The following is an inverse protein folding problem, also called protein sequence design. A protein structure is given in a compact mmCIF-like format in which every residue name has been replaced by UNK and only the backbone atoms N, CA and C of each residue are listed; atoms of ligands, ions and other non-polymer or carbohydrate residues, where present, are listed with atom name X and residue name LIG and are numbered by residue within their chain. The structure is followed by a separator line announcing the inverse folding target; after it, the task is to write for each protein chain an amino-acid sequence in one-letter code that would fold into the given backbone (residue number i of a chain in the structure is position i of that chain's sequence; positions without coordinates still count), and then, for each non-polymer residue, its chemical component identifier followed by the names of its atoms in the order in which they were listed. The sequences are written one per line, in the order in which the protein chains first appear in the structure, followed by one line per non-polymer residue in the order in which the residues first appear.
data_IF_436241707602
#
_entry.id   IF_436241707602
#
_cell.length_a   1.000
_cell.length_b   1.000
_cell.length_c   1.000
_cell.angle_alpha   90.00
_cell.angle_beta   90.00
_cell.angle_gamma   90.00
#
_symmetry.space_group_name_H-M   'P 1'
#
loop_
_entity.id
_entity.type
_entity.pdbx_description
1 polymer ?
#
# COMPACT_ATOMS: atom_id res chain seq x y z
N UNK A 1 54.63 17.38 7.71
CA UNK A 1 56.28 17.67 7.67
C UNK A 1 56.51 17.56 9.16
N UNK A 2 57.03 15.78 9.41
CA UNK A 2 57.27 15.58 11.11
C UNK A 2 58.86 15.84 11.04
N UNK A 3 59.30 16.39 12.25
CA UNK A 3 60.75 16.15 12.39
C UNK A 3 60.99 15.47 13.69
N UNK A 4 61.72 14.76 14.04
CA UNK A 4 62.25 13.76 14.88
C UNK A 4 63.13 14.38 15.81
N UNK A 5 63.12 15.00 16.59
CA UNK A 5 63.89 15.30 17.41
C UNK A 5 64.67 14.74 18.38
N UNK A 6 66.03 14.42 18.25
CA UNK A 6 66.12 13.26 19.79
C UNK A 6 66.87 13.58 20.65
N UNK A 7 66.18 13.76 21.98
CA UNK A 7 66.47 14.58 23.13
C UNK A 7 67.42 13.22 24.29
N UNK A 8 68.30 13.69 24.08
CA UNK A 8 69.32 12.97 25.09
C UNK A 8 69.35 11.77 25.98
N UNK A 9 70.34 10.80 26.10
CA UNK A 9 70.35 9.48 26.67
C UNK A 9 69.44 9.41 28.15
N UNK A 10 68.18 8.48 28.11
CA UNK A 10 68.16 8.22 29.17
C UNK A 10 66.85 7.65 29.54
N UNK A 11 65.66 7.06 28.88
CA UNK A 11 64.69 6.51 28.57
C UNK A 11 63.85 6.33 26.85
N UNK A 12 63.87 5.33 26.40
CA UNK A 12 63.57 5.71 25.29
C UNK A 12 61.85 5.56 24.91
N UNK A 13 61.28 7.04 25.67
CA UNK A 13 60.30 7.54 25.07
C UNK A 13 60.45 8.36 23.56
N UNK A 14 59.59 7.96 22.46
CA UNK A 14 59.62 8.91 21.39
C UNK A 14 58.38 9.83 21.35
N UNK A 15 58.91 10.86 22.17
CA UNK A 15 57.32 12.26 22.38
C UNK A 15 56.93 12.54 20.70
N UNK A 16 55.95 12.30 20.29
CA UNK A 16 55.45 12.78 19.15
C UNK A 16 55.03 14.20 19.36
N UNK A 17 55.29 15.20 19.31
CA UNK A 17 55.61 16.71 18.89
C UNK A 17 54.39 16.90 18.13
N UNK A 18 53.05 16.75 18.39
CA UNK A 18 52.40 17.53 17.40
C UNK A 18 52.06 19.17 17.13
N UNK A 19 52.73 19.88 16.31
CA UNK A 19 52.67 20.75 16.19
C UNK A 19 50.90 21.12 15.84
N UNK A 20 50.38 21.68 16.85
CA UNK A 20 48.63 22.20 16.58
C UNK A 20 48.58 23.13 15.95
N UNK A 21 47.99 22.98 14.32
CA UNK A 21 47.62 23.54 13.65
C UNK A 21 46.14 24.49 13.90
N UNK A 22 45.89 25.65 14.49
CA UNK A 22 44.61 26.09 15.07
C UNK A 22 43.83 26.61 13.78
N UNK A 23 44.31 26.33 12.46
CA UNK A 23 43.31 27.14 11.11
C UNK A 23 43.18 25.30 10.83
N UNK A 24 43.43 24.51 10.95
CA UNK A 24 42.66 23.01 10.68
C UNK A 24 42.15 22.54 11.92
N UNK A 25 41.75 23.13 12.95
CA UNK A 25 41.24 22.77 13.82
C UNK A 25 39.92 23.67 13.33
N UNK A 26 39.73 24.95 13.01
CA UNK A 26 38.89 25.78 13.00
C UNK A 26 38.38 25.19 11.45
N UNK A 27 38.87 24.97 10.53
CA UNK A 27 38.21 24.18 9.80
C UNK A 27 37.16 22.52 9.83
N UNK A 28 37.96 21.85 10.77
CA UNK A 28 37.05 20.60 11.16
C UNK A 28 35.93 21.05 11.42
N UNK A 29 36.09 21.69 12.55
CA UNK A 29 34.54 22.29 13.19
C UNK A 29 33.89 23.01 12.24
N UNK A 30 33.93 23.85 11.38
CA UNK A 30 33.35 24.11 10.40
C UNK A 30 32.75 23.32 9.28
N UNK A 31 33.18 22.38 8.98
CA UNK A 31 33.09 21.13 8.30
C UNK A 31 31.81 20.70 9.27
N UNK A 32 32.43 20.44 10.19
CA UNK A 32 30.99 19.77 10.93
C UNK A 32 29.89 19.80 11.51
N UNK A 33 30.07 21.67 11.47
CA UNK A 33 29.11 22.17 11.75
C UNK A 33 28.46 22.46 10.57
N UNK A 34 28.40 22.28 9.32
CA UNK A 34 27.87 21.98 8.01
C UNK A 34 27.47 20.59 7.57
N UNK A 35 27.91 19.42 7.60
CA UNK A 35 27.73 18.42 7.78
C UNK A 35 26.05 18.43 9.10
N UNK A 36 26.16 18.70 10.15
CA UNK A 36 25.32 18.63 11.31
C UNK A 36 24.27 19.68 10.78
N UNK A 37 24.28 20.50 10.34
CA UNK A 37 23.03 21.68 9.29
C UNK A 37 22.91 20.97 8.12
N UNK A 38 23.33 20.06 7.48
CA UNK A 38 23.16 19.65 6.19
C UNK A 38 22.12 18.49 7.12
N UNK A 39 22.44 17.54 7.57
CA UNK A 39 21.81 16.30 7.91
C UNK A 39 20.65 16.93 8.84
N UNK A 40 20.21 17.93 9.49
CA UNK A 40 19.13 18.40 10.28
C UNK A 40 17.98 19.28 9.47
N UNK A 41 18.91 20.09 8.21
CA UNK A 41 17.75 20.13 6.97
C UNK A 41 17.56 19.17 6.05
N UNK A 42 17.85 18.10 5.87
CA UNK A 42 17.60 16.94 5.17
C UNK A 42 16.36 16.14 6.16
N UNK A 43 16.45 15.83 7.26
CA UNK A 43 15.99 15.27 7.99
C UNK A 43 14.30 16.14 8.32
N UNK A 44 14.50 17.40 7.96
CA UNK A 44 13.72 18.23 8.00
C UNK A 44 12.65 18.70 6.72
N UNK A 45 13.28 18.40 5.74
CA UNK A 45 12.83 18.55 4.29
C UNK A 45 11.81 17.44 4.39
N UNK A 46 12.68 15.82 4.43
CA UNK A 46 11.90 14.47 4.11
C UNK A 46 10.99 13.96 5.22
N UNK A 47 10.77 14.71 6.38
CA UNK A 47 9.92 14.77 7.57
C UNK A 47 8.50 13.72 6.98
N UNK A 48 8.14 12.97 7.56
CA UNK A 48 6.64 12.45 6.82
C UNK A 48 5.86 13.35 8.02
N UNK A 49 4.59 13.86 7.26
CA UNK A 49 3.31 14.29 8.47
C UNK A 49 2.12 12.87 8.31
N UNK A 50 1.86 12.05 8.79
CA UNK A 50 0.86 10.67 8.12
C UNK A 50 -0.28 11.56 7.61
N UNK A 51 -0.72 12.29 8.83
CA UNK A 51 -1.89 12.97 8.83
C UNK A 51 -2.25 13.83 7.13
N UNK A 52 -0.98 14.28 6.29
CA UNK A 52 -1.61 14.83 5.44
C UNK A 52 -0.75 13.65 3.93
N UNK A 53 0.07 12.44 4.15
CA UNK A 53 0.40 11.78 3.39
C UNK A 53 -0.64 10.84 3.29
N UNK A 54 -1.28 10.70 3.91
CA UNK A 54 -2.28 9.52 4.18
C UNK A 54 -3.25 9.61 3.09
N UNK A 55 -4.02 10.76 3.32
CA UNK A 55 -5.24 11.51 2.37
C UNK A 55 -5.28 11.53 1.24
N UNK A 56 -3.64 12.52 1.05
CA UNK A 56 -3.42 12.58 0.05
C UNK A 56 -2.91 11.22 -1.09
N UNK A 57 -2.37 10.43 -0.32
CA UNK A 57 -2.19 8.78 -1.22
C UNK A 57 -3.68 8.47 -1.64
N UNK A 58 -4.36 8.13 -0.59
CA UNK A 58 -6.18 7.60 -0.52
C UNK A 58 -6.19 8.23 -2.37
N UNK A 59 -6.37 9.96 -1.97
CA UNK A 59 -7.09 10.80 -3.51
C UNK A 59 -6.09 10.38 -4.16
N UNK A 60 -5.00 10.57 -4.73
CA UNK A 60 -3.74 9.89 -5.55
C UNK A 60 -4.17 8.47 -5.91
N UNK A 61 -4.60 7.37 -5.46
CA UNK A 61 -4.94 6.35 -5.69
C UNK A 61 -6.14 6.10 -6.15
N UNK A 62 -7.39 6.77 -5.49
CA UNK A 62 -8.78 6.57 -6.05
C UNK A 62 -9.25 7.29 -7.19
N UNK A 63 -8.13 8.61 -7.64
CA UNK A 63 -7.76 9.11 -9.10
C UNK A 63 -7.60 8.28 -10.11
N UNK A 64 -6.81 7.32 -10.03
CA UNK A 64 -6.46 6.43 -11.38
C UNK A 64 -8.11 5.87 -12.21
N UNK A 65 -7.38 6.50 -13.94
CA UNK A 65 -8.04 6.02 -14.56
C UNK A 65 -7.83 4.75 -15.03
N UNK A 66 -7.01 3.71 -14.54
CA UNK A 66 -6.78 2.36 -14.64
C UNK A 66 -5.75 2.06 -14.20
N UNK A 67 -6.13 0.69 -13.58
CA UNK A 67 -5.41 -0.08 -12.41
C UNK A 67 -5.44 -1.98 -13.07
N UNK A 68 -4.24 -2.50 -12.59
CA UNK A 68 -4.75 -3.57 -12.33
C UNK A 68 -4.50 -4.29 -10.96
N UNK A 69 -4.50 -5.52 -10.48
CA UNK A 69 -5.08 -5.81 -8.54
C UNK A 69 -5.26 -7.31 -8.77
N UNK A 70 -4.45 -7.34 -7.37
CA UNK A 70 -5.04 -8.72 -6.50
C UNK A 70 -5.97 -8.49 -5.24
N UNK A 71 -6.60 -9.29 -5.48
CA UNK A 71 -7.64 -9.05 -4.20
C UNK A 71 -7.64 -10.72 -3.34
N UNK A 72 -7.26 -10.89 -2.46
CA UNK A 72 -7.76 -11.88 -1.51
C UNK A 72 -8.50 -11.59 -0.11
N UNK A 73 -9.47 -12.41 -0.09
CA UNK A 73 -10.23 -11.95 0.93
C UNK A 73 -10.63 -13.64 1.92
N UNK A 74 -10.09 -13.27 3.42
CA UNK A 74 -10.48 -14.52 4.15
C UNK A 74 -11.56 -14.27 5.37
N UNK A 75 -12.18 -15.55 5.92
CA UNK A 75 -12.63 -15.35 6.87
C UNK A 75 -12.15 -15.79 7.92
N UNK A 76 -12.13 -15.64 9.22
CA UNK A 76 -11.35 -16.17 10.43
C UNK A 76 -12.94 -16.43 10.98
N UNK A 77 -13.05 -18.34 11.08
CA UNK A 77 -14.15 -18.61 11.80
C UNK A 77 -13.69 -19.76 13.23
N UNK A 78 -14.30 -19.42 13.83
CA UNK A 78 -13.57 -20.03 15.07
C UNK A 78 -12.18 -20.27 15.41
N UNK A 79 -11.24 -19.71 14.75
CA UNK A 79 -10.08 -19.44 14.72
C UNK A 79 -9.51 -20.15 13.46
N UNK A 80 -9.77 -20.55 12.47
CA UNK A 80 -9.69 -21.33 11.35
C UNK A 80 -9.77 -20.10 10.48
N UNK A 81 -8.55 -20.14 9.11
CA UNK A 81 -8.48 -18.74 8.65
C UNK A 81 -9.19 -19.35 7.02
N UNK A 82 -10.59 -19.24 6.61
CA UNK A 82 -11.01 -19.90 5.27
C UNK A 82 -10.96 -18.67 4.40
N UNK A 83 -10.38 -19.57 3.24
CA UNK A 83 -10.64 -18.48 1.74
C UNK A 83 -12.36 -17.86 1.18
N UNK A 84 -12.34 -17.14 1.50
CA UNK A 84 -13.93 -16.32 0.69
C UNK A 84 -13.78 -16.00 -0.54
N UNK A 85 -12.47 -15.38 -1.48
CA UNK A 85 -12.10 -14.76 -2.99
C UNK A 85 -10.59 -14.67 -2.56
N UNK A 86 -10.42 -15.41 -3.89
CA UNK A 86 -9.02 -14.99 -4.54
C UNK A 86 -9.14 -14.28 -5.75
N UNK A 87 -9.08 -12.85 -6.30
CA UNK A 87 -8.92 -12.78 -7.46
C UNK A 87 -8.29 -11.67 -8.22
N UNK A 88 -7.87 -11.76 -9.35
CA UNK A 88 -7.55 -10.51 -10.54
C UNK A 88 -8.01 -10.17 -10.93
N UNK A 89 -7.71 -8.76 -11.53
CA UNK A 89 -8.84 -8.22 -12.25
C UNK A 89 -8.01 -6.95 -12.67
N UNK A 90 -8.50 -6.26 -13.62
CA UNK A 90 -8.19 -4.88 -14.14
C UNK A 90 -9.16 -3.85 -14.69
N UNK A 91 -8.75 -2.23 -14.43
CA UNK A 91 -9.85 -1.67 -14.58
C UNK A 91 -9.35 -0.69 -15.28
N UNK A 92 -10.26 -0.09 -16.24
CA UNK A 92 -10.02 1.05 -16.80
C UNK A 92 -11.34 1.85 -17.40
N UNK A 93 -11.10 3.12 -16.76
CA UNK A 93 -12.88 4.17 -17.17
C UNK A 93 -13.87 3.69 -16.62
N UNK A 94 -14.41 2.54 -15.71
CA UNK A 94 -15.37 2.17 -15.12
C UNK A 94 -15.59 1.00 -15.96
N UNK A 95 -15.05 -0.01 -17.00
CA UNK A 95 -15.23 -0.74 -17.26
C UNK A 95 -13.90 -1.95 -16.47
N UNK A 96 -14.61 -3.51 -16.67
CA UNK A 96 -12.92 -4.49 -16.14
C UNK A 96 -13.27 -5.60 -16.42
N UNK A 97 -12.11 -6.42 -15.91
CA UNK A 97 -12.11 -7.69 -16.38
C UNK A 97 -11.78 -8.27 -14.86
N UNK A 98 -12.85 -9.18 -14.84
CA UNK A 98 -12.24 -9.84 -13.00
C UNK A 98 -12.06 -11.73 -13.31
N UNK A 99 -11.00 -12.10 -13.06
CA UNK A 99 -10.95 -13.67 -13.04
C UNK A 99 -10.61 -14.18 -11.29
N UNK A 100 -10.87 -15.11 -10.96
CA UNK A 100 -10.21 -16.13 -9.91
C UNK A 100 -11.25 -17.03 -8.99
N UNK A 101 -11.63 -16.63 -8.00
CA UNK A 101 -12.34 -17.87 -7.34
C UNK A 101 -13.11 -17.07 -6.02
N UNK A 102 -14.15 -17.15 -5.70
CA UNK A 102 -15.00 -16.29 -5.13
C UNK A 102 -15.93 -17.88 -3.92
N UNK A 103 -15.88 -17.91 -3.01
CA UNK A 103 -16.69 -18.81 -2.31
C UNK A 103 -16.87 -20.48 -2.76
N UNK A 104 -15.55 -20.61 -3.56
CA UNK A 104 -15.24 -21.87 -4.06
C UNK A 104 -15.94 -22.38 -5.59
N UNK A 105 -16.21 -21.17 -6.10
CA UNK A 105 -16.03 -21.24 -7.49
C UNK A 105 -15.42 -20.48 -8.66
N UNK A 106 -15.36 -20.67 -9.44
CA UNK A 106 -14.65 -20.12 -10.37
C UNK A 106 -15.11 -19.06 -11.29
N UNK A 107 -14.44 -18.13 -11.29
CA UNK A 107 -15.06 -16.84 -11.87
C UNK A 107 -14.43 -16.27 -13.09
N UNK A 108 -15.05 -15.57 -14.10
CA UNK A 108 -14.40 -15.11 -15.38
C UNK A 108 -15.56 -14.08 -15.52
N UNK A 109 -15.31 -12.47 -15.19
CA UNK A 109 -16.12 -11.67 -15.61
C UNK A 109 -15.90 -10.60 -16.37
N UNK A 110 -16.42 -10.21 -17.05
CA UNK A 110 -15.97 -8.92 -17.73
C UNK A 110 -17.74 -7.53 -18.10
N UNK A 111 -16.98 -7.24 -17.94
CA UNK A 111 -17.38 -5.49 -17.89
C UNK A 111 -17.53 -4.39 -19.01
N UNK A 112 -17.59 -4.12 -20.06
CA UNK A 112 -17.77 -3.64 -21.41
C UNK A 112 -18.82 -3.01 -22.07
N UNK A 113 -18.45 -1.85 -22.62
CA UNK A 113 -19.94 -1.49 -23.09
C UNK A 113 -21.28 -1.71 -22.71
N UNK A 114 -21.21 -1.05 -21.47
CA UNK A 114 -22.75 -1.42 -20.13
C UNK A 114 -23.32 -3.33 -20.48
N UNK A 115 -22.41 -3.51 -20.60
CA UNK A 115 -23.11 -5.57 -21.07
C UNK A 115 -22.22 -6.21 -19.88
N UNK A 116 -22.45 -7.03 -19.06
CA UNK A 116 -21.69 -8.13 -18.07
C UNK A 116 -21.76 -9.04 -19.12
N UNK A 117 -20.29 -9.55 -19.15
CA UNK A 117 -20.26 -11.01 -19.86
C UNK A 117 -19.66 -12.00 -18.74
N UNK A 118 -20.36 -13.15 -18.28
CA UNK A 118 -19.89 -13.87 -17.46
C UNK A 118 -19.69 -15.31 -18.00
N UNK A 119 -18.52 -15.99 -17.71
CA UNK A 119 -17.77 -16.98 -18.43
C UNK A 119 -18.91 -18.43 -17.36
N UNK A 120 -19.71 -19.11 -18.07
CA UNK A 120 -20.09 -20.05 -17.39
C UNK A 120 -18.92 -21.44 -17.01
N UNK A 121 -18.87 -21.58 -15.82
CA UNK A 121 -17.94 -22.62 -15.46
C UNK A 121 -17.34 -23.94 -15.58
N UNK A 122 -18.91 -24.25 -16.19
CA UNK A 122 -19.19 -25.88 -16.77
C UNK A 122 -19.40 -25.91 -18.30
N UNK A 123 -19.78 -25.22 -18.78
CA UNK A 123 -19.99 -24.98 -20.61
C UNK A 123 -18.96 -24.28 -20.98
N UNK A 124 -18.35 -23.25 -20.31
CA UNK A 124 -17.21 -22.22 -21.10
C UNK A 124 -17.47 -21.27 -21.43
N UNK A 125 -18.87 -21.01 -21.58
CA UNK A 125 -19.55 -20.35 -23.07
C UNK A 125 -19.71 -18.95 -22.18
N UNK A 126 -19.53 -18.03 -22.84
CA UNK A 126 -20.17 -16.67 -22.46
C UNK A 126 -21.67 -16.33 -22.37
N UNK A 127 -22.07 -15.54 -21.38
CA UNK A 127 -23.25 -15.70 -21.37
C UNK A 127 -23.03 -14.29 -20.72
N UNK A 128 -24.14 -13.73 -21.93
CA UNK A 128 -24.32 -11.86 -21.26
C UNK A 128 -26.08 -11.60 -20.91
N UNK A 129 -25.63 -10.71 -19.95
CA UNK A 129 -26.64 -10.00 -19.54
C UNK A 129 -26.34 -8.42 -19.69
N UNK A 130 -27.99 -7.47 -20.36
CA UNK A 130 -28.42 -6.50 -20.30
C UNK A 130 -28.38 -5.81 -18.80
N UNK A 131 -27.88 -5.79 -18.14
CA UNK A 131 -28.60 -4.95 -16.56
C UNK A 131 -27.82 -4.72 -15.65
N UNK A 132 -27.88 -3.79 -15.07
CA UNK A 132 -26.76 -3.27 -13.93
C UNK A 132 -27.31 -4.62 -12.59
N UNK A 133 -28.41 -4.75 -12.58
CA UNK A 133 -28.59 -5.63 -11.42
C UNK A 133 -28.03 -6.17 -10.74
N UNK A 134 -26.66 -7.40 -11.27
CA UNK A 134 -25.67 -8.08 -10.85
C UNK A 134 -24.39 -7.63 -10.21
N UNK A 135 -24.48 -6.38 -10.38
CA UNK A 135 -23.87 -5.26 -9.28
C UNK A 135 -23.94 -4.69 -8.01
N UNK A 136 -25.22 -5.07 -8.07
CA UNK A 136 -26.41 -4.65 -6.81
C UNK A 136 -26.51 -5.86 -5.62
N UNK A 137 -25.93 -6.77 -5.88
CA UNK A 137 -25.29 -7.43 -5.34
C UNK A 137 -23.86 -7.22 -4.53
N UNK A 138 -24.12 -6.61 -3.06
CA UNK A 138 -23.01 -6.06 -2.54
C UNK A 138 -21.78 -6.88 -2.16
N UNK A 139 -21.95 -8.12 -2.66
CA UNK A 139 -20.94 -9.33 -2.27
C UNK A 139 -19.57 -9.38 -3.15
N UNK A 140 -19.81 -8.71 -4.52
CA UNK A 140 -18.59 -8.85 -5.25
C UNK A 140 -18.14 -7.02 -6.04
N UNK A 141 -18.63 -6.57 -4.59
CA UNK A 141 -18.02 -4.73 -4.91
C UNK A 141 -16.81 -4.58 -4.33
N UNK A 142 -16.26 -5.06 -3.36
CA UNK A 142 -14.60 -4.98 -3.18
C UNK A 142 -13.67 -6.03 -4.25
N UNK A 143 -14.32 -6.89 -4.67
CA UNK A 143 -13.63 -7.79 -6.09
C UNK A 143 -13.73 -6.77 -7.24
N UNK A 144 -14.68 -6.25 -7.83
CA UNK A 144 -15.24 -5.43 -8.91
C UNK A 144 -14.30 -4.08 -8.76
N UNK A 145 -14.37 -3.38 -7.96
CA UNK A 145 -13.76 -1.98 -6.79
C UNK A 145 -12.97 -1.77 -6.07
N UNK A 146 -12.00 -2.49 -6.26
CA UNK A 146 -11.20 -2.63 -4.56
C UNK A 146 -10.96 -0.95 -4.03
N UNK A 147 -10.56 -0.48 -5.01
CA UNK A 147 -10.10 1.01 -4.39
C UNK A 147 -10.97 1.79 -3.68
N UNK A 148 -12.68 1.39 -3.97
CA UNK A 148 -13.62 1.85 -3.40
C UNK A 148 -13.44 1.44 -1.98
N UNK A 149 -12.64 0.37 -1.44
CA UNK A 149 -12.56 0.13 0.03
C UNK A 149 -11.59 1.11 0.61
N UNK A 150 -10.87 1.65 -0.12
CA UNK A 150 -10.57 3.49 0.67
C UNK A 150 -11.04 4.40 0.89
N UNK A 151 -12.26 4.15 0.28
CA UNK A 151 -13.05 5.62 0.75
C UNK A 151 -13.58 5.34 2.36
N UNK A 152 -13.23 6.51 2.67
CA UNK A 152 -13.65 6.62 4.28
C UNK A 152 -14.54 8.22 4.57
N UNK A 153 -14.95 8.22 5.63
CA UNK A 153 -15.62 9.26 6.38
C UNK A 153 -14.51 10.31 7.30
N UNK A 154 -14.29 9.48 8.13
CA UNK A 154 -12.80 9.94 9.31
C UNK A 154 -11.43 9.09 8.98
N UNK A 155 -10.71 9.90 9.50
CA UNK A 155 -9.56 8.78 9.72
C UNK A 155 -9.00 9.00 11.19
N UNK A 156 -8.96 8.04 11.53
CA UNK A 156 -8.85 7.73 13.14
C UNK A 156 -7.48 7.24 13.22
N UNK A 157 -6.45 7.23 14.35
CA UNK A 157 -5.45 6.44 15.07
C UNK A 157 -4.18 6.84 13.79
N UNK A 158 -4.08 7.27 13.19
CA UNK A 158 -3.16 7.28 12.18
C UNK A 158 -1.49 7.15 12.53
N UNK A 159 -0.85 6.15 12.55
CA UNK A 159 0.45 5.37 13.05
C UNK A 159 1.68 5.36 11.44
N UNK A 160 2.31 6.19 11.50
CA UNK A 160 3.84 5.56 10.81
C UNK A 160 4.28 4.72 11.14
N UNK A 161 4.60 3.94 10.14
CA UNK A 161 5.35 2.24 11.18
C UNK A 161 6.61 2.51 11.11
N UNK A 162 7.62 3.55 9.56
CA UNK A 162 8.75 3.73 8.99
C UNK A 162 8.62 3.29 7.59
N UNK A 163 9.95 3.06 7.16
CA UNK A 163 9.83 2.40 5.37
C UNK A 163 10.03 1.40 5.45
N UNK A 164 9.32 0.40 4.56
CA UNK A 164 10.05 -0.71 3.99
C UNK A 164 10.49 -0.79 2.45
N UNK A 165 11.67 -0.91 2.66
CA UNK A 165 12.62 -1.31 1.68
C UNK A 165 12.42 -2.45 1.01
N UNK A 166 12.39 -3.01 -0.28
CA UNK A 166 11.90 -3.68 -1.36
C UNK A 166 12.49 -3.67 -2.68
N UNK A 167 11.13 -4.38 -3.28
CA UNK A 167 11.10 -4.04 -5.09
C UNK A 167 10.64 -2.32 -5.26
N UNK A 168 9.71 -1.89 -4.43
CA UNK A 168 9.14 -0.45 -4.36
C UNK A 168 9.54 -0.31 -2.70
N UNK A 169 10.05 0.84 -2.83
CA UNK A 169 10.25 1.66 -1.53
C UNK A 169 9.35 1.84 -0.76
N UNK A 170 8.69 2.04 0.41
CA UNK A 170 7.14 2.23 0.83
C UNK A 170 7.41 2.69 1.92
N UNK A 171 6.71 4.26 1.88
CA UNK A 171 5.93 4.43 3.63
C UNK A 171 5.05 3.08 4.24
N UNK A 172 4.74 2.96 5.32
CA UNK A 172 4.14 1.98 5.93
C UNK A 172 3.36 2.74 6.74
N UNK A 173 1.85 2.86 7.01
CA UNK A 173 1.14 3.30 7.48
C UNK A 173 0.05 2.24 8.25
N UNK A 174 -0.74 2.59 9.66
CA UNK A 174 -2.07 1.87 10.32
C UNK A 174 -2.56 2.73 10.68
N UNK A 175 -3.73 2.69 10.14
CA UNK A 175 -5.25 3.34 10.75
C UNK A 175 -6.56 3.11 11.18
N UNK A 176 -7.08 3.49 11.53
CA UNK A 176 -9.05 2.86 11.92
C UNK A 176 -9.67 4.37 11.60
N UNK A 177 -10.39 3.52 9.66
CA UNK A 177 -11.30 4.47 8.71
C UNK A 177 -12.56 4.54 9.87
N UNK A 178 -13.98 5.58 9.60
CA UNK A 178 -14.65 5.17 9.41
C UNK A 178 -15.20 4.80 8.06
N UNK A 179 -15.64 3.74 8.17
CA UNK A 179 -16.04 3.35 6.75
C UNK A 179 -17.35 3.60 6.02
N UNK A 180 -17.70 3.75 4.84
CA UNK A 180 -18.39 4.65 4.33
C UNK A 180 -19.20 3.31 3.83
N UNK A 181 -18.60 2.43 3.35
CA UNK A 181 -19.20 0.50 2.87
C UNK A 181 -20.47 0.62 4.29
N UNK A 182 -21.34 0.77 3.66
CA UNK A 182 -23.12 0.23 4.88
C UNK A 182 -22.87 -1.39 5.05
N UNK A 183 -22.47 -2.23 3.66
CA UNK A 183 -22.56 -3.29 4.12
C UNK A 183 -21.47 -3.89 4.72
N UNK A 184 -20.53 -3.25 4.61
CA UNK A 184 -19.05 -3.85 5.69
C UNK A 184 -19.16 -3.36 6.83
N UNK A 185 -20.13 -1.83 7.31
CA UNK A 185 -19.92 -1.48 8.32
C UNK A 185 -21.52 -2.01 8.92
N UNK A 186 -22.11 -3.02 8.54
CA UNK A 186 -23.13 -3.76 9.04
C UNK A 186 -22.89 -5.09 9.75
N UNK A 187 -22.08 -5.75 9.33
CA UNK A 187 -21.18 -7.27 9.72
C UNK A 187 -19.82 -6.75 10.85
N UNK A 188 -19.16 -5.95 10.40
CA UNK A 188 -18.00 -5.95 10.94
C UNK A 188 -17.97 -4.66 11.68
N UNK A 189 -16.81 -4.28 12.94
CA UNK A 189 -16.43 -3.36 13.03
C UNK A 189 -14.88 -3.36 14.08
N UNK A 190 -14.37 -2.55 14.23
CA UNK A 190 -13.07 -2.69 15.10
C UNK A 190 -12.07 -2.67 13.40
N UNK A 191 -12.13 -1.44 12.11
CA UNK A 191 -11.53 -1.87 11.10
C UNK A 191 -10.29 -1.16 11.80
N UNK A 192 -8.96 -2.04 10.91
CA UNK A 192 -7.53 -1.79 11.41
C UNK A 192 -7.20 -1.71 9.58
N UNK A 193 -6.68 -0.58 9.15
CA UNK A 193 -6.25 -0.70 7.66
C UNK A 193 -4.37 -0.64 8.32
N UNK A 194 -3.62 -1.79 7.20
CA UNK A 194 -2.40 -1.04 6.84
C UNK A 194 -2.12 -0.85 5.39
N UNK A 195 -1.38 0.11 5.00
CA UNK A 195 -1.01 0.36 3.99
C UNK A 195 0.36 0.58 3.68
N UNK A 196 1.00 0.30 1.96
CA UNK A 196 1.99 0.86 1.90
C UNK A 196 1.99 1.71 0.45
N UNK A 197 2.20 2.65 1.09
CA UNK A 197 2.43 4.21 -0.24
C UNK A 197 3.84 4.18 -0.65
N UNK A 198 3.73 4.08 -1.95
CA UNK A 198 5.15 4.40 -2.91
C UNK A 198 5.60 5.60 -2.51
N UNK A 199 6.93 5.81 -2.19
CA UNK A 199 7.44 6.66 -2.10
C UNK A 199 7.62 8.00 -3.10
N UNK A 200 7.80 7.18 -4.13
CA UNK A 200 8.02 8.05 -5.43
C UNK A 200 6.63 8.78 -5.80
N UNK A 201 5.35 8.24 -6.56
CA UNK A 201 4.29 8.42 -6.95
C UNK A 201 3.08 9.10 -5.71
N UNK A 202 3.39 8.84 -4.34
CA UNK A 202 2.12 8.66 -3.42
C UNK A 202 1.41 8.45 -3.46
N UNK A 203 0.98 6.67 -4.08
CA UNK A 203 -0.30 6.09 -4.17
C UNK A 203 0.23 4.83 -3.10
N UNK A 204 -0.88 4.06 -2.69
CA UNK A 204 -0.85 3.08 -2.10
C UNK A 204 -1.01 1.58 -3.40
N UNK A 205 0.11 0.91 -2.90
CA UNK A 205 0.19 -0.40 -3.99
C UNK A 205 -0.34 -1.31 -3.02
N UNK A 206 -0.33 -1.37 -1.51
CA UNK A 206 -0.66 -2.57 -1.23
C UNK A 206 -1.65 -2.46 0.23
N UNK A 207 -2.72 -2.59 0.21
CA UNK A 207 -3.67 -2.40 1.61
C UNK A 207 -3.93 -3.74 2.29
N UNK A 208 -3.68 -3.97 3.60
CA UNK A 208 -4.35 -4.77 4.69
C UNK A 208 -5.36 -4.21 5.23
N UNK A 209 -6.72 -4.89 5.39
CA UNK A 209 -7.66 -4.66 6.10
C UNK A 209 -8.12 -6.02 7.24
N UNK A 210 -8.60 -5.75 8.06
CA UNK A 210 -8.19 -6.56 9.46
C UNK A 210 -10.26 -5.90 9.94
N UNK A 211 -10.71 -6.91 10.54
CA UNK A 211 -12.05 -5.71 11.03
C UNK A 211 -12.66 -7.44 11.57
N UNK A 212 -13.09 -7.23 13.21
CA UNK A 212 -13.92 -7.98 13.48
C UNK A 212 -15.86 -8.36 13.37
N UNK A 213 -16.03 -9.18 13.45
CA UNK A 213 -17.62 -9.56 13.44
C UNK A 213 -18.40 -9.32 14.49
N UNK A 214 -19.48 -8.28 14.51
CA UNK A 214 -20.25 -7.68 15.39
C UNK A 214 -20.64 -8.57 16.39
N UNK A 215 -21.18 -9.80 16.19
CA UNK A 215 -21.85 -10.39 16.37
C UNK A 215 -20.91 -11.62 17.43
N UNK A 216 -20.13 -12.43 16.78
CA UNK A 216 -19.43 -13.53 16.91
C UNK A 216 -17.88 -12.83 17.12
N UNK A 217 -17.51 -11.98 18.23
CA UNK A 217 -15.94 -11.89 18.31
C UNK A 217 -14.63 -12.19 17.43
N UNK A 218 -15.24 -13.48 18.29
CA UNK A 218 -13.84 -14.55 17.67
C UNK A 218 -14.44 -14.68 16.13
N UNK A 219 -14.73 -14.38 15.27
CA UNK A 219 -14.70 -13.81 13.71
C UNK A 219 -14.49 -12.79 13.71
N UNK A 220 -13.11 -13.06 12.34
CA UNK A 220 -12.81 -11.92 11.61
C UNK A 220 -12.59 -11.49 10.05
N UNK A 221 -12.60 -10.69 9.68
CA UNK A 221 -12.21 -10.43 8.52
C UNK A 221 -11.17 -9.94 7.99
N UNK A 222 -9.75 -10.71 6.92
CA UNK A 222 -9.03 -10.41 6.25
C UNK A 222 -8.68 -10.30 5.01
N UNK A 223 -8.40 -8.40 4.44
CA UNK A 223 -8.72 -8.18 2.75
C UNK A 223 -6.89 -8.11 2.93
N UNK A 224 -6.76 -8.42 1.79
CA UNK A 224 -5.23 -8.17 1.50
C UNK A 224 -5.79 -7.91 -0.01
N UNK A 225 -5.06 -6.42 -0.58
CA UNK A 225 -5.12 -5.76 -1.77
C UNK A 225 -4.16 -5.13 -2.00
N UNK A 226 -3.59 -5.51 -3.78
CA UNK A 226 -2.13 -5.45 -3.99
C UNK A 226 -2.59 -4.65 -5.70
N UNK A 227 -2.30 -3.59 -6.00
CA UNK A 227 -2.47 -2.39 -6.92
C UNK A 227 -1.24 -2.14 -7.59
N UNK A 228 -1.18 -2.66 -9.45
CA UNK A 228 -0.08 -2.23 -9.76
C UNK A 228 -0.53 -1.81 -10.98
N UNK A 229 0.43 -1.17 -12.41
CA UNK A 229 0.04 -0.90 -13.65
C UNK A 229 -1.14 0.33 -13.52
N UNK A 230 -0.26 1.38 -12.76
CA UNK A 230 -1.22 2.51 -12.42
C UNK A 230 -1.10 3.30 -13.87
N UNK A 231 -2.50 4.17 -14.35
CA UNK A 231 -2.74 4.58 -15.91
C UNK A 231 -1.96 3.77 -16.60
N UNK A 232 -1.74 3.21 -16.75
CA UNK A 232 -1.59 2.29 -18.51
C UNK A 232 -2.46 1.68 -18.90
N UNK A 233 -2.97 1.68 -20.74
CA UNK A 233 -3.42 1.34 -21.35
C UNK A 233 -4.05 0.11 -21.12
N UNK A 234 -5.03 -0.37 -20.69
CA UNK A 234 -5.54 -1.94 -20.75
C UNK A 234 -6.46 -1.61 -22.14
N UNK A 235 -6.25 -3.16 -22.50
CA UNK A 235 -7.29 -4.16 -23.28
C UNK A 235 -8.44 -4.75 -22.58
N UNK A 236 -9.23 -4.29 -22.48
CA UNK A 236 -10.69 -4.36 -21.66
C UNK A 236 -11.43 -4.84 -23.15
N UNK A 237 -11.47 -6.09 -23.60
CA UNK A 237 -12.78 -6.06 -25.15
C UNK A 237 -13.53 -7.18 -24.18
N UNK A 238 -15.18 -6.84 -25.34
CA UNK A 238 -16.18 -8.18 -25.34
C UNK A 238 -15.58 -9.53 -25.64
N UNK A 239 -16.00 -10.61 -25.34
CA UNK A 239 -15.47 -11.96 -25.23
C UNK A 239 -16.02 -12.41 -26.57
N UNK A 240 -15.72 -12.91 -27.59
CA UNK A 240 -16.29 -13.63 -28.80
C UNK A 240 -17.91 -14.64 -28.11
N UNK A 241 -18.79 -14.23 -28.11
CA UNK A 241 -20.34 -14.79 -28.37
C UNK A 241 -20.47 -15.69 -29.34
N UNK A 242 -20.34 -17.22 -28.77
CA UNK A 242 -20.46 -18.18 -30.17
C UNK A 242 -21.69 -18.61 -29.61
#
# INVERSE_FOLDING_TARGET
MTYLEKVGEGSGRLALKYKFNWKTVVVIILVSILSMAGKVYYEWVNRVIPEELLPQAIERTTSVKSYRYHVGLKLKVNGDDRLLSKVKGERQNGQFHLQGEIAGQEVDVIYVNNKVYMKDAVSGRWMVNHGGDIFQQDLFMIEVNPVASLEYEALNNINYLGIEKGKVDAYVMEYTPVVVNQMLATYWRNFKYKVWIEKRFKRIFKLEVFADHKDVPQNGLHMQLILYDFNKKLNIQAPSTQ
#
